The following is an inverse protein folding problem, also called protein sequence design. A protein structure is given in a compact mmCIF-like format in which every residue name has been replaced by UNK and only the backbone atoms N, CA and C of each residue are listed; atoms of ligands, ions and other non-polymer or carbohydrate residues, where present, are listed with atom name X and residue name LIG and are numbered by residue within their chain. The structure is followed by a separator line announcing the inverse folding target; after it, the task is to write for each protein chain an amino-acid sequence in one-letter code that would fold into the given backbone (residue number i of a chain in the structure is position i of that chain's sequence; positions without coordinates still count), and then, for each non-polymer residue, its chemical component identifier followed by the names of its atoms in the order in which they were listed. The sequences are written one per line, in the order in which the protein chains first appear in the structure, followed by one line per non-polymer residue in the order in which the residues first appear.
data_IF_943742820246
#
_entry.id   IF_943742820246
#
_cell.length_a   1.000
_cell.length_b   1.000
_cell.length_c   1.000
_cell.angle_alpha   90.00
_cell.angle_beta   90.00
_cell.angle_gamma   90.00
#
_symmetry.space_group_name_H-M   'P 1'
#
loop_
_entity.id
_entity.type
_entity.pdbx_description
1 polymer ?
#
# COMPACT_ATOMS: atom_id res chain seq x y z
N UNK A 1 -66.17 33.05 44.27
CA UNK A 1 -64.88 31.85 44.36
C UNK A 1 -64.12 32.62 43.05
N UNK A 2 -62.92 33.35 43.39
CA UNK A 2 -62.15 33.59 42.38
C UNK A 2 -60.87 32.52 42.26
N UNK A 3 -60.53 31.86 41.25
CA UNK A 3 -59.42 31.13 41.51
C UNK A 3 -58.37 31.97 40.43
N UNK A 4 -57.22 32.06 40.45
CA UNK A 4 -56.26 32.34 40.03
C UNK A 4 -55.04 31.73 39.60
N UNK A 5 -55.25 31.36 38.27
CA UNK A 5 -54.49 30.40 37.29
C UNK A 5 -53.32 31.18 37.00
N UNK A 6 -51.59 30.96 37.86
CA UNK A 6 -50.43 31.39 38.00
C UNK A 6 -49.55 30.64 36.63
N UNK A 7 -49.51 31.06 35.43
CA UNK A 7 -48.83 31.16 34.32
C UNK A 7 -47.41 30.80 35.01
N UNK A 8 -46.68 29.64 35.15
CA UNK A 8 -45.03 29.73 35.02
C UNK A 8 -44.52 29.79 33.90
N UNK A 9 -43.35 30.49 33.50
CA UNK A 9 -43.06 30.96 32.21
C UNK A 9 -41.68 30.11 32.13
N UNK A 10 -42.05 28.65 31.53
CA UNK A 10 -40.49 28.25 31.77
C UNK A 10 -38.97 28.75 30.42
N UNK A 11 -38.43 29.64 30.90
CA UNK A 11 -37.11 29.96 30.24
C UNK A 11 -36.37 29.40 29.93
N UNK A 12 -36.77 28.96 28.50
CA UNK A 12 -35.48 27.77 27.98
C UNK A 12 -34.17 28.38 27.73
N UNK A 13 -33.00 28.43 28.55
CA UNK A 13 -32.08 28.30 28.40
C UNK A 13 -31.32 28.00 26.88
N UNK A 14 -30.75 27.76 25.84
CA UNK A 14 -30.85 27.65 24.70
C UNK A 14 -28.70 27.81 24.97
N UNK A 15 -28.51 26.16 25.54
CA UNK A 15 -26.94 25.95 25.34
C UNK A 15 -26.52 25.84 23.94
N UNK A 16 -25.14 26.43 23.60
CA UNK A 16 -24.92 26.39 22.36
C UNK A 16 -24.22 24.52 21.79
N UNK A 17 -24.93 24.08 21.21
CA UNK A 17 -24.62 23.19 20.77
C UNK A 17 -22.72 23.44 20.21
N UNK A 18 -21.88 23.03 20.54
CA UNK A 18 -20.19 23.18 20.51
C UNK A 18 -20.16 21.91 19.89
N UNK A 19 -20.26 21.67 18.57
CA UNK A 19 -20.20 20.65 17.49
C UNK A 19 -18.47 20.57 18.16
N UNK A 20 -18.25 19.29 18.89
CA UNK A 20 -17.18 19.18 19.18
C UNK A 20 -16.68 18.25 18.06
N UNK A 21 -16.00 18.83 16.70
CA UNK A 21 -15.22 17.96 15.51
C UNK A 21 -14.39 17.35 16.27
N UNK A 22 -14.38 15.56 17.16
CA UNK A 22 -13.26 15.02 17.39
C UNK A 22 -12.87 14.73 16.10
N UNK A 23 -11.53 15.28 16.21
CA UNK A 23 -10.39 15.05 15.29
C UNK A 23 -9.97 13.29 15.40
N UNK A 24 -10.33 12.65 14.17
CA UNK A 24 -9.72 11.07 14.53
C UNK A 24 -8.15 11.03 14.93
N UNK A 25 -7.67 12.04 15.21
CA UNK A 25 -5.99 11.71 15.93
C UNK A 25 -6.06 10.91 17.07
N UNK A 26 -7.06 10.79 17.81
CA UNK A 26 -6.75 9.80 19.43
C UNK A 26 -6.69 8.16 18.92
N UNK A 27 -6.67 7.65 17.89
CA UNK A 27 -6.49 6.38 17.59
C UNK A 27 -5.81 5.66 17.35
N UNK A 28 -4.14 6.68 17.02
CA UNK A 28 -3.19 6.42 17.24
C UNK A 28 -2.88 6.74 18.22
N UNK A 29 -2.15 6.31 19.42
CA UNK A 29 -1.36 7.44 20.56
C UNK A 29 0.42 7.63 19.56
N UNK A 30 0.73 8.98 19.66
CA UNK A 30 1.64 9.38 19.29
C UNK A 30 3.09 8.91 19.98
N UNK A 31 3.58 8.38 19.38
CA UNK A 31 5.44 7.42 19.67
C UNK A 31 5.94 9.09 20.19
N UNK A 32 6.55 9.10 21.46
CA UNK A 32 7.62 10.54 21.58
C UNK A 32 8.21 10.33 20.23
N UNK A 33 8.42 11.93 20.08
CA UNK A 33 9.06 12.27 19.05
C UNK A 33 10.31 11.47 18.67
N UNK A 34 11.19 11.30 17.92
CA UNK A 34 12.09 10.61 17.25
C UNK A 34 13.29 11.08 18.07
N UNK A 35 14.41 10.95 18.35
CA UNK A 35 15.92 10.79 19.13
C UNK A 35 16.43 11.47 17.94
N UNK A 36 16.70 11.76 16.38
CA UNK A 36 17.19 11.67 15.82
C UNK A 36 17.24 12.77 15.74
N UNK A 37 18.31 13.43 15.35
CA UNK A 37 18.09 14.76 15.24
C UNK A 37 17.42 15.81 14.02
N UNK A 38 16.81 16.91 14.37
CA UNK A 38 15.99 17.22 12.87
C UNK A 38 16.92 17.40 11.81
N UNK A 39 16.17 17.27 10.70
CA UNK A 39 17.20 16.97 9.46
C UNK A 39 18.06 15.85 9.23
N UNK A 40 18.21 14.88 10.06
CA UNK A 40 18.51 13.30 10.04
C UNK A 40 17.76 12.32 8.94
N UNK A 41 18.28 12.35 7.93
CA UNK A 41 17.41 11.35 7.00
C UNK A 41 17.83 9.99 7.25
N UNK A 42 18.69 9.38 8.33
CA UNK A 42 19.16 7.97 8.49
C UNK A 42 19.07 8.08 9.97
N UNK A 43 19.10 6.95 10.80
CA UNK A 43 18.95 6.97 12.43
C UNK A 43 19.85 5.52 12.20
N UNK A 44 20.43 5.53 13.82
CA UNK A 44 22.13 4.83 14.11
C UNK A 44 21.15 2.99 13.62
N UNK A 45 21.63 2.42 12.79
CA UNK A 45 21.96 0.75 12.54
C UNK A 45 21.44 0.65 10.93
N UNK A 46 20.92 2.09 10.25
CA UNK A 46 20.60 2.24 9.11
C UNK A 46 22.03 2.11 8.02
N UNK A 47 22.95 2.75 8.77
CA UNK A 47 24.46 2.99 7.76
C UNK A 47 25.08 1.68 7.46
N UNK A 48 24.89 0.51 7.83
CA UNK A 48 24.96 -0.25 7.30
C UNK A 48 24.61 -1.06 5.60
N UNK A 49 23.49 -0.36 5.21
CA UNK A 49 23.03 -0.75 4.20
C UNK A 49 22.68 0.43 3.36
N UNK A 50 22.02 1.37 4.12
CA UNK A 50 21.82 2.55 3.19
C UNK A 50 22.44 3.74 3.44
N UNK A 51 23.07 4.38 2.16
CA UNK A 51 23.74 5.40 2.13
C UNK A 51 23.11 6.74 1.51
N UNK A 52 23.79 7.61 1.45
CA UNK A 52 22.99 8.75 0.71
C UNK A 52 21.71 8.89 0.75
N UNK A 53 21.00 9.04 2.12
CA UNK A 53 19.67 8.95 1.86
C UNK A 53 18.94 10.42 1.43
N UNK A 54 18.19 10.07 0.67
CA UNK A 54 17.57 11.63 0.21
C UNK A 54 15.81 11.52 0.21
N UNK A 55 15.23 12.52 0.40
CA UNK A 55 13.56 12.45 0.14
C UNK A 55 13.59 12.88 -1.04
N UNK A 56 12.61 12.63 -1.51
CA UNK A 56 12.06 12.37 -2.93
C UNK A 56 10.40 13.79 -3.10
N UNK A 57 9.57 13.51 -2.07
CA UNK A 57 8.56 13.79 -2.00
C UNK A 57 8.16 14.59 -0.91
N UNK A 58 7.62 15.87 -0.46
CA UNK A 58 7.52 16.92 0.67
C UNK A 58 5.70 16.63 0.86
N UNK A 59 5.22 16.21 1.69
CA UNK A 59 3.74 16.89 2.39
C UNK A 59 2.54 16.10 1.84
N UNK A 60 1.68 15.65 2.39
CA UNK A 60 0.68 14.83 1.92
C UNK A 60 1.03 13.05 2.55
N UNK A 61 0.44 12.40 1.98
CA UNK A 61 0.38 10.56 1.88
C UNK A 61 1.16 10.19 0.76
N UNK A 62 2.39 9.73 0.81
CA UNK A 62 3.14 9.19 -0.73
C UNK A 62 3.36 7.73 -0.20
N UNK A 63 2.95 6.30 -1.59
CA UNK A 63 3.42 5.33 -0.80
C UNK A 63 3.36 4.63 -2.23
N UNK A 64 3.83 3.33 -2.24
CA UNK A 64 3.95 2.53 -3.10
C UNK A 64 5.06 3.01 -4.66
N UNK A 65 5.80 3.11 -4.15
CA UNK A 65 6.69 4.04 -4.90
C UNK A 65 7.38 2.98 -5.83
N UNK A 66 7.55 2.24 -7.42
CA UNK A 66 8.14 1.69 -8.14
C UNK A 66 8.38 2.11 -9.23
N UNK A 67 9.74 1.92 -9.57
CA UNK A 67 10.83 2.73 -10.42
C UNK A 67 10.54 1.73 -11.99
N UNK A 68 10.36 2.51 -12.96
CA UNK A 68 10.19 2.25 -14.34
C UNK A 68 11.35 0.83 -14.50
N UNK A 69 11.57 0.27 -15.74
CA UNK A 69 12.56 -0.67 -16.18
C UNK A 69 13.78 -0.39 -16.40
N UNK A 70 13.91 1.38 -16.56
CA UNK A 70 15.35 1.95 -16.91
C UNK A 70 16.00 2.24 -15.48
N UNK A 71 14.90 2.60 -14.81
CA UNK A 71 14.96 3.39 -13.28
C UNK A 71 15.29 4.83 -13.20
N UNK A 72 14.50 5.49 -14.41
CA UNK A 72 14.51 6.76 -14.20
C UNK A 72 13.30 7.32 -14.07
N UNK A 73 12.10 6.94 -13.53
CA UNK A 73 11.38 7.55 -13.46
C UNK A 73 10.70 6.26 -11.85
N UNK A 74 9.57 7.26 -10.57
CA UNK A 74 9.33 6.62 -9.92
C UNK A 74 7.21 7.00 -10.46
N UNK A 75 6.84 5.78 -10.08
CA UNK A 75 5.19 5.79 -9.81
C UNK A 75 4.85 5.79 -9.00
N UNK A 76 3.67 6.32 -8.28
CA UNK A 76 3.59 6.10 -6.57
C UNK A 76 2.00 6.55 -6.38
N UNK A 77 1.24 6.41 -4.74
CA UNK A 77 -0.12 7.04 -5.00
C UNK A 77 0.48 7.85 -4.24
N UNK A 78 -0.55 9.20 -4.26
CA UNK A 78 -0.49 10.46 -3.40
C UNK A 78 -1.86 11.01 -3.20
N UNK A 79 -1.87 10.97 -1.94
CA UNK A 79 -3.58 11.72 -1.27
C UNK A 79 -2.70 13.30 -0.23
N UNK A 80 -3.61 14.03 -0.19
CA UNK A 80 -3.15 15.42 0.80
C UNK A 80 -4.28 16.28 -0.44
N UNK A 81 -3.52 18.30 -0.02
CA UNK A 81 -4.22 19.14 -0.48
C UNK A 81 -4.78 18.75 -1.58
N UNK A 82 -5.90 19.66 -2.23
CA UNK A 82 -6.67 19.75 -2.95
C UNK A 82 -6.50 17.94 -3.72
N UNK A 83 -5.96 16.81 -3.05
CA UNK A 83 -6.65 15.80 -3.37
C UNK A 83 -7.24 14.61 -1.94
N UNK A 84 -7.89 14.79 -2.56
CA UNK A 84 -8.84 13.83 -1.50
C UNK A 84 -9.04 12.28 -0.97
N UNK A 85 -8.88 11.94 -2.16
CA UNK A 85 -7.94 10.52 -2.29
C UNK A 85 -7.18 10.14 -2.98
N UNK A 86 -6.44 9.21 -2.62
CA UNK A 86 -4.86 8.53 -3.37
C UNK A 86 -5.51 8.46 -5.28
N UNK A 87 -4.38 8.96 -5.40
CA UNK A 87 -4.28 9.34 -7.41
C UNK A 87 -2.72 8.81 -7.49
N UNK A 88 -2.46 8.46 -8.65
CA UNK A 88 -1.37 8.05 -9.27
C UNK A 88 -0.66 9.54 -9.55
N UNK A 89 0.80 9.14 -9.28
CA UNK A 89 1.62 10.29 -10.07
C UNK A 89 2.65 9.66 -10.14
N UNK A 90 3.68 10.59 -10.90
CA UNK A 90 5.04 10.09 -11.15
C UNK A 90 5.58 11.03 -11.08
N UNK A 91 7.51 11.33 -10.90
CA UNK A 91 8.73 11.56 -10.65
C UNK A 91 9.96 11.30 -11.40
N UNK A 92 10.93 12.17 -12.06
CA UNK A 92 12.20 11.33 -12.12
C UNK A 92 12.58 11.51 -10.75
N UNK A 93 13.67 10.22 -11.33
CA UNK A 93 14.83 9.45 -9.75
C UNK A 93 15.55 10.91 -9.64
N UNK A 94 16.01 10.99 -10.19
CA UNK A 94 17.15 12.06 -10.39
C UNK A 94 16.73 13.20 -11.37
N UNK A 95 17.53 14.39 -10.94
CA UNK A 95 17.25 15.73 -11.20
C UNK A 95 18.62 16.19 -12.08
N UNK A 96 18.74 17.29 -13.00
CA UNK A 96 19.74 17.79 -13.15
C UNK A 96 20.57 18.98 -12.05
N UNK A 97 19.91 19.20 -11.64
CA UNK A 97 20.32 20.34 -10.58
C UNK A 97 19.96 19.12 -8.87
N UNK A 98 20.03 18.14 -8.65
CA UNK A 98 19.24 17.29 -7.85
C UNK A 98 18.70 17.49 -6.87
N UNK A 99 17.23 18.98 -7.35
CA UNK A 99 16.49 18.57 -6.47
C UNK A 99 15.37 18.07 -6.21
N UNK A 100 14.38 17.49 -5.42
CA UNK A 100 13.25 16.84 -5.93
C UNK A 100 12.15 17.36 -6.98
N UNK A 101 11.59 16.49 -7.71
CA UNK A 101 10.72 17.45 -9.28
C UNK A 101 9.14 17.18 -8.26
N UNK A 102 8.86 18.43 -9.02
CA UNK A 102 7.23 18.31 -8.89
C UNK A 102 6.47 17.32 -9.38
N UNK A 103 5.80 16.85 -8.72
CA UNK A 103 4.77 15.17 -9.18
C UNK A 103 3.88 15.70 -10.29
N UNK A 104 4.34 14.58 -11.28
CA UNK A 104 2.63 14.76 -12.31
C UNK A 104 2.08 13.90 -11.98
N UNK A 105 0.60 14.31 -12.30
CA UNK A 105 -0.46 13.29 -12.34
C UNK A 105 -1.08 12.48 -13.58
N UNK A 106 -1.02 11.25 -12.96
CA UNK A 106 -1.56 10.14 -14.49
C UNK A 106 -2.17 9.53 -14.31
N UNK A 107 -3.05 9.50 -13.02
CA UNK A 107 -4.52 9.18 -13.09
C UNK A 107 -5.65 9.88 -13.38
N UNK A 108 -7.12 9.55 -13.47
CA UNK A 108 -7.74 10.66 -13.84
C UNK A 108 -7.93 11.97 -13.32
N UNK A 109 -7.71 12.25 -11.96
CA UNK A 109 -7.81 13.15 -11.14
C UNK A 109 -9.33 12.34 -10.10
N UNK A 110 -9.85 11.29 -10.79
CA UNK A 110 -11.36 11.05 -10.57
C UNK A 110 -11.69 9.58 -9.58
N UNK A 111 -12.62 9.39 -8.54
CA UNK A 111 -12.33 8.40 -7.80
C UNK A 111 -11.19 8.31 -6.72
N UNK A 112 -11.09 6.93 -6.78
CA UNK A 112 -9.54 6.50 -5.80
C UNK A 112 -8.88 5.53 -6.80
N UNK A 113 -7.62 5.79 -6.20
CA UNK A 113 -6.47 4.85 -7.47
C UNK A 113 -5.52 4.52 -6.57
N UNK A 114 -5.12 2.99 -6.93
CA UNK A 114 -3.65 2.37 -6.21
C UNK A 114 -3.10 1.86 -6.80
N UNK A 115 -1.93 1.21 -6.58
CA UNK A 115 -1.08 0.25 -7.12
C UNK A 115 -0.76 0.60 -8.43
N UNK A 116 -0.02 1.17 -8.89
CA UNK A 116 0.48 1.46 -10.34
C UNK A 116 2.06 0.79 -10.32
N UNK A 117 2.34 0.59 -11.57
CA UNK A 117 2.86 -0.30 -11.87
C UNK A 117 3.66 0.28 -13.62
N UNK A 118 4.71 0.59 -14.24
CA UNK A 118 4.69 0.48 -15.14
C UNK A 118 5.20 -0.63 -16.50
N UNK A 119 4.42 -0.39 -17.63
CA UNK A 119 5.45 -1.62 -18.68
C UNK A 119 6.73 -1.33 -18.83
N UNK A 120 7.49 -2.56 -18.90
CA UNK A 120 8.64 -2.52 -19.41
C UNK A 120 8.96 -1.73 -20.41
N UNK A 121 8.18 -1.20 -21.86
CA UNK A 121 8.37 -0.81 -22.66
C UNK A 121 9.33 0.75 -22.33
N UNK A 122 7.93 1.03 -20.81
CA UNK A 122 7.89 2.33 -20.54
C UNK A 122 6.96 3.20 -21.32
N UNK A 123 6.17 2.65 -21.89
CA UNK A 123 5.05 3.53 -22.80
C UNK A 123 3.81 3.70 -21.99
N UNK A 124 3.67 2.86 -21.22
CA UNK A 124 2.35 2.75 -20.15
C UNK A 124 2.34 2.34 -19.08
N UNK A 125 1.12 2.51 -18.25
CA UNK A 125 1.14 2.04 -16.63
C UNK A 125 0.21 1.46 -16.59
N UNK A 126 -0.05 0.47 -15.45
CA UNK A 126 -0.83 0.41 -14.90
C UNK A 126 -1.26 0.91 -13.54
N UNK A 127 -2.42 0.58 -12.90
CA UNK A 127 -3.19 1.15 -12.23
C UNK A 127 -4.92 0.69 -11.69
N UNK A 128 -5.14 0.59 -10.69
CA UNK A 128 -6.41 0.38 -9.90
C UNK A 128 -6.99 1.74 -9.69
N UNK A 129 -8.90 1.45 -10.40
CA UNK A 129 -9.20 2.72 -9.88
C UNK A 129 -10.42 2.27 -9.97
N UNK A 130 -11.70 3.24 -9.35
CA UNK A 130 -12.78 3.27 -9.03
C UNK A 130 -13.66 4.42 -9.28
N UNK A 131 -12.94 5.21 -10.62
CA UNK A 131 -13.47 6.00 -10.93
C UNK A 131 -14.43 6.01 -12.43
N UNK A 132 -14.59 4.61 -13.22
CA UNK A 132 -15.53 3.97 -13.79
C UNK A 132 -16.80 3.97 -13.36
N UNK A 133 -16.60 3.65 -12.15
CA UNK A 133 -17.95 3.41 -10.86
C UNK A 133 -18.71 4.51 -10.53
N UNK A 134 -17.56 5.79 -10.08
CA UNK A 134 -17.97 7.03 -9.56
C UNK A 134 -16.65 7.68 -9.82
N UNK A 135 -17.09 9.21 -9.96
CA UNK A 135 -16.16 10.05 -10.30
C UNK A 135 -15.67 10.47 -8.97
N UNK A 136 -16.35 10.72 -7.72
CA UNK A 136 -16.39 10.73 -6.42
C UNK A 136 -15.54 10.06 -5.62
N UNK A 137 -14.27 10.02 -4.46
CA UNK A 137 -13.85 9.28 -3.43
C UNK A 137 -15.03 8.07 -2.71
N UNK A 138 -14.30 7.08 -2.68
CA UNK A 138 -15.16 5.97 -2.08
C UNK A 138 -15.69 6.58 -1.12
N UNK A 139 -16.46 6.42 -0.23
CA UNK A 139 -16.63 6.31 1.46
C UNK A 139 -15.19 5.93 2.41
N UNK A 140 -15.32 6.19 3.51
CA UNK A 140 -14.24 6.12 4.00
C UNK A 140 -15.02 4.95 4.92
N UNK A 141 -14.02 3.29 5.32
CA UNK A 141 -14.79 2.40 6.07
C UNK A 141 -14.96 2.81 7.56
N UNK A 142 -15.68 1.96 8.12
CA UNK A 142 -16.14 1.68 9.33
C UNK A 142 -15.08 1.49 10.22
N UNK A 143 -14.30 1.83 10.99
CA UNK A 143 -13.17 1.68 11.89
C UNK A 143 -13.79 1.14 13.29
N UNK A 144 -14.81 1.16 13.60
CA UNK A 144 -15.56 1.18 14.88
C UNK A 144 -15.23 -0.65 15.27
N UNK A 145 -14.69 -1.75 14.56
CA UNK A 145 -14.18 -2.54 14.60
C UNK A 145 -12.94 -2.56 14.71
N UNK A 146 -11.82 -1.53 15.15
CA UNK A 146 -10.54 -1.69 14.80
C UNK A 146 -10.06 -1.41 13.46
N UNK A 147 -8.57 -1.56 13.03
CA UNK A 147 -7.94 -1.34 11.46
C UNK A 147 -8.34 -2.37 11.21
N UNK A 148 -9.14 -1.75 9.81
CA UNK A 148 -9.44 -2.26 8.76
C UNK A 148 -8.92 -1.87 7.09
N UNK A 149 -8.57 -2.68 6.10
CA UNK A 149 -8.65 -2.06 4.82
C UNK A 149 -9.56 -2.17 4.31
N UNK A 150 -10.06 -1.01 3.34
CA UNK A 150 -10.97 -1.10 2.24
C UNK A 150 -10.99 -1.72 1.33
N UNK A 151 -11.67 -2.79 1.00
CA UNK A 151 -11.37 -3.45 -0.58
C UNK A 151 -12.76 -3.28 -1.58
N UNK A 152 -12.82 -2.13 -1.94
CA UNK A 152 -14.11 -1.66 -2.66
C UNK A 152 -14.05 -2.12 -3.73
N UNK A 153 -15.36 -3.16 -4.01
CA UNK A 153 -15.38 -4.22 -4.76
C UNK A 153 -15.33 -3.13 -7.01
N UNK A 154 -15.79 -1.47 -6.68
CA UNK A 154 -15.26 -0.55 -7.89
C UNK A 154 -14.22 -0.61 -8.13
N UNK A 155 -13.43 -1.34 -7.65
CA UNK A 155 -11.79 -0.95 -8.56
C UNK A 155 -11.76 -1.99 -9.70
N UNK A 156 -11.05 -1.65 -10.62
CA UNK A 156 -10.84 -2.10 -11.96
C UNK A 156 -9.60 -1.62 -12.13
N UNK A 157 -8.91 -3.23 -12.55
CA UNK A 157 -7.30 -2.49 -13.74
C UNK A 157 -7.40 -1.59 -15.19
N UNK A 158 -6.71 -0.59 -14.75
CA UNK A 158 -6.78 0.20 -16.67
C UNK A 158 -4.94 0.11 -16.51
N UNK A 159 -5.08 0.75 -17.98
CA UNK A 159 -3.93 0.93 -18.87
C UNK A 159 -3.94 2.52 -18.96
N UNK A 160 -2.60 3.19 -19.03
CA UNK A 160 -2.94 4.50 -19.79
C UNK A 160 -1.39 4.52 -20.37
N UNK A 161 -1.17 5.99 -20.88
CA UNK A 161 0.15 5.86 -21.73
C UNK A 161 0.63 6.68 -20.01
N UNK A 162 2.22 7.10 -20.06
CA UNK A 162 3.16 8.03 -18.60
C UNK A 162 2.85 9.25 -18.68
N UNK A 163 1.72 9.88 -19.68
CA UNK A 163 0.89 11.32 -19.63
C UNK A 163 -0.54 11.21 -19.47
N UNK A 164 -0.97 9.93 -18.97
CA UNK A 164 -2.45 9.94 -18.14
C UNK A 164 -3.49 9.74 -19.90
N UNK A 165 -3.32 9.95 -21.05
CA UNK A 165 -3.97 9.68 -22.03
C UNK A 165 -3.63 8.48 -22.16
N UNK A 166 -5.14 7.88 -23.63
CA UNK A 166 -5.11 6.37 -23.95
C UNK A 166 -5.44 5.46 -23.39
N UNK A 167 -6.40 6.03 -22.07
CA UNK A 167 -6.54 4.91 -21.08
C UNK A 167 -7.49 3.57 -21.06
N UNK A 168 -7.27 3.03 -20.84
CA UNK A 168 -7.96 1.33 -21.66
C UNK A 168 -8.14 0.75 -20.05
N UNK A 169 -9.65 0.27 -20.01
CA UNK A 169 -9.68 -0.53 -18.80
C UNK A 169 -9.21 -2.19 -19.19
N UNK A 170 -8.92 -2.71 -18.52
CA UNK A 170 -8.80 -4.15 -18.44
C UNK A 170 -9.51 -5.40 -17.83
N UNK A 171 -9.68 -4.71 -16.96
CA UNK A 171 -11.01 -6.17 -15.86
C UNK A 171 -12.35 -4.88 -16.08
N UNK A 172 -13.32 -5.88 -15.77
CA UNK A 172 -14.39 -5.82 -15.70
C UNK A 172 -15.65 -6.69 -14.73
N UNK A 173 -14.94 -7.49 -14.51
CA UNK A 173 -15.72 -8.36 -13.37
C UNK A 173 -15.75 -7.86 -12.52
N UNK A 174 -17.34 -8.24 -11.51
CA UNK A 174 -17.77 -7.67 -10.35
C UNK A 174 -16.34 -7.80 -9.45
N UNK A 175 -16.25 -7.23 -8.08
CA UNK A 175 -15.75 -7.56 -6.98
C UNK A 175 -14.47 -6.14 -7.27
N UNK A 176 -13.76 -6.46 -6.09
CA UNK A 176 -12.31 -5.97 -6.06
C UNK A 176 -11.23 -6.81 -7.25
N UNK A 177 -10.63 -5.55 -7.89
CA UNK A 177 -9.65 -5.67 -8.94
C UNK A 177 -8.22 -5.25 -8.95
N UNK A 178 -7.42 -5.17 -8.21
CA UNK A 178 -6.05 -4.31 -7.69
C UNK A 178 -5.29 -4.88 -7.55
N UNK A 179 -3.88 -4.40 -7.35
CA UNK A 179 -2.64 -4.76 -7.07
C UNK A 179 -2.05 -5.57 -7.96
N UNK A 180 -1.99 -4.46 -9.13
CA UNK A 180 -1.66 -4.97 -10.35
C UNK A 180 -0.12 -5.26 -10.53
N UNK A 181 0.53 -5.77 -11.34
CA UNK A 181 2.06 -5.86 -11.67
C UNK A 181 2.19 -6.79 -13.23
N UNK A 182 3.14 -6.32 -13.63
CA UNK A 182 3.42 -7.16 -14.91
C UNK A 182 4.98 -7.83 -14.87
N UNK A 183 4.63 -8.77 -15.80
CA UNK A 183 6.31 -9.99 -15.92
C UNK A 183 7.33 -8.78 -16.34
N UNK A 184 8.58 -8.54 -16.73
CA UNK A 184 9.66 -7.98 -17.32
C UNK A 184 9.50 -8.12 -18.98
N UNK A 185 8.97 -9.23 -19.27
CA UNK A 185 8.60 -9.48 -21.21
C UNK A 185 7.50 -9.28 -20.88
N UNK A 186 6.53 -7.86 -20.49
CA UNK A 186 5.78 -7.36 -20.45
C UNK A 186 4.61 -8.02 -20.84
N UNK A 187 4.26 -9.33 -20.70
CA UNK A 187 3.14 -10.17 -21.55
C UNK A 187 1.91 -10.65 -20.48
N UNK A 188 2.61 -10.57 -19.33
CA UNK A 188 1.77 -11.32 -17.73
C UNK A 188 1.35 -9.91 -17.20
N UNK A 189 0.29 -10.02 -16.36
CA UNK A 189 0.05 -9.34 -15.56
C UNK A 189 -0.51 -10.13 -14.38
N UNK A 190 0.11 -10.21 -12.84
CA UNK A 190 -0.40 -10.56 -12.05
C UNK A 190 -1.60 -9.73 -10.86
N UNK A 191 -2.27 -10.29 -10.45
CA UNK A 191 -3.18 -9.14 -9.53
C UNK A 191 -4.52 -9.54 -8.68
N UNK A 192 -4.86 -9.19 -7.61
CA UNK A 192 -5.87 -9.40 -6.76
C UNK A 192 -7.01 -9.43 -7.55
N UNK A 193 -7.81 -10.26 -6.71
CA UNK A 193 -9.39 -10.33 -7.23
C UNK A 193 -10.15 -10.77 -6.21
N UNK A 194 -11.64 -10.38 -6.17
CA UNK A 194 -12.89 -11.19 -5.02
C UNK A 194 -13.95 -11.57 -6.19
N UNK A 195 -13.52 -11.65 -7.50
CA UNK A 195 -14.33 -12.62 -8.37
C UNK A 195 -15.27 -13.93 -8.30
N UNK A 196 -14.71 -14.38 -7.53
CA UNK A 196 -15.12 -15.73 -6.74
C UNK A 196 -15.35 -15.83 -5.63
N UNK A 197 -16.13 -14.62 -4.78
CA UNK A 197 -16.22 -14.48 -3.51
C UNK A 197 -15.02 -14.38 -2.58
N UNK A 198 -13.81 -14.58 -2.91
CA UNK A 198 -12.70 -14.64 -1.51
C UNK A 198 -11.29 -13.82 -2.64
N UNK A 199 -10.67 -13.24 -1.90
CA UNK A 199 -9.27 -12.65 -1.85
C UNK A 199 -8.45 -13.49 -2.58
N UNK A 200 -8.24 -13.87 -3.88
CA UNK A 200 -6.96 -14.69 -4.40
C UNK A 200 -6.30 -13.87 -5.39
N UNK A 201 -5.37 -14.56 -5.62
CA UNK A 201 -4.30 -14.37 -6.93
C UNK A 201 -4.62 -15.05 -8.61
N UNK A 202 -4.76 -13.56 -9.01
CA UNK A 202 -5.29 -14.19 -10.91
C UNK A 202 -3.89 -13.66 -11.44
N UNK A 203 -3.82 -14.36 -12.64
CA UNK A 203 -3.31 -13.69 -13.70
C UNK A 203 -4.05 -13.34 -15.03
N UNK A 204 -3.45 -12.71 -16.33
CA UNK A 204 -4.30 -12.66 -17.57
C UNK A 204 -2.62 -11.78 -18.17
N UNK A 205 -3.02 -12.60 -19.60
CA UNK A 205 -2.10 -11.24 -20.71
C UNK A 205 -2.14 -9.76 -20.57
N UNK A 206 -1.22 -9.18 -20.69
CA UNK A 206 -0.78 -7.83 -20.99
C UNK A 206 -2.58 -7.11 -21.01
N UNK A 207 -3.02 -7.62 -22.06
CA UNK A 207 -4.42 -6.92 -23.00
C UNK A 207 -6.08 -7.39 -22.32
N UNK A 208 -5.59 -7.66 -20.78
CA UNK A 208 -6.35 -8.27 -20.16
C UNK A 208 -7.46 -9.58 -20.67
N UNK A 209 -6.97 -10.37 -21.41
CA UNK A 209 -7.52 -11.67 -22.00
C UNK A 209 -6.84 -12.79 -20.71
N UNK A 210 -7.55 -13.85 -21.23
CA UNK A 210 -6.66 -15.27 -20.43
C UNK A 210 -6.69 -15.51 -18.68
N UNK A 211 -7.58 -14.79 -18.41
CA UNK A 211 -7.54 -14.47 -16.56
C UNK A 211 -8.00 -15.76 -16.12
N UNK A 212 -6.80 -16.75 -15.09
CA UNK A 212 -6.47 -17.62 -14.47
C UNK A 212 -6.71 -17.22 -13.26
N UNK A 213 -7.09 -17.78 -12.40
CA UNK A 213 -6.75 -18.02 -10.66
C UNK A 213 -6.03 -18.82 -10.07
N UNK A 214 -4.78 -18.54 -9.37
CA UNK A 214 -3.87 -19.16 -8.57
C UNK A 214 -4.04 -19.41 -7.05
N UNK A 215 -4.80 -18.80 -6.68
CA UNK A 215 -4.80 -19.30 -5.09
C UNK A 215 -6.10 -19.80 -5.05
N UNK A 216 -6.44 -20.39 -4.15
CA UNK A 216 -8.21 -20.84 -3.73
C UNK A 216 -8.53 -20.92 -2.33
N UNK A 217 -7.20 -21.05 -1.27
CA UNK A 217 -7.74 -21.07 0.24
C UNK A 217 -8.40 -20.09 0.53
N UNK A 218 -8.73 -20.28 1.28
CA UNK A 218 -10.13 -19.25 2.08
C UNK A 218 -9.03 -18.39 3.06
N UNK A 219 -9.15 -16.96 2.61
CA UNK A 219 -8.12 -16.28 3.43
C UNK A 219 -7.85 -14.83 2.27
N UNK A 220 -7.12 -14.16 2.65
CA UNK A 220 -6.69 -12.88 2.06
C UNK A 220 -5.34 -13.39 1.34
N UNK A 221 -4.99 -13.69 0.02
CA UNK A 221 -3.96 -13.49 -0.84
C UNK A 221 -3.73 -12.23 -1.31
N UNK A 222 -3.06 -11.14 -1.54
CA UNK A 222 -3.11 -10.32 -2.64
C UNK A 222 -1.01 -9.90 -2.40
N UNK A 223 -1.52 -8.50 -2.79
CA UNK A 223 -0.29 -7.54 -2.84
C UNK A 223 0.91 -8.54 -3.92
N UNK A 224 0.66 -9.21 -5.03
CA UNK A 224 1.34 -10.13 -5.73
C UNK A 224 2.74 -9.40 -6.43
N UNK A 225 3.84 -9.68 -6.67
CA UNK A 225 5.13 -9.17 -7.15
C UNK A 225 5.92 -10.59 -8.37
N UNK A 226 5.99 -10.18 -9.27
CA UNK A 226 7.02 -11.40 -10.23
C UNK A 226 8.40 -11.15 -9.68
N UNK A 227 8.75 -12.52 -9.48
CA UNK A 227 10.13 -12.20 -9.57
C UNK A 227 10.69 -11.96 -11.28
N UNK A 228 12.16 -11.21 -10.99
CA UNK A 228 13.00 -10.62 -12.26
C UNK A 228 12.84 -11.69 -13.19
N UNK A 229 12.96 -12.89 -13.01
CA UNK A 229 12.77 -14.09 -14.16
C UNK A 229 11.71 -14.51 -14.87
N UNK A 230 10.81 -13.85 -14.08
CA UNK A 230 9.03 -14.19 -14.38
C UNK A 230 8.20 -15.35 -13.81
N UNK A 231 9.21 -16.09 -13.38
CA UNK A 231 9.38 -17.68 -12.60
C UNK A 231 8.22 -17.91 -11.60
N UNK A 232 8.13 -17.03 -10.37
CA UNK A 232 8.00 -16.93 -9.63
C UNK A 232 7.03 -15.65 -9.22
N UNK A 233 6.49 -15.91 -8.30
CA UNK A 233 5.24 -14.85 -7.39
C UNK A 233 5.51 -14.55 -5.84
N UNK A 234 6.06 -13.60 -5.46
CA UNK A 234 5.63 -13.24 -4.28
C UNK A 234 4.71 -12.44 -3.76
N UNK A 235 3.58 -12.99 -2.47
CA UNK A 235 2.48 -12.05 -2.08
C UNK A 235 2.26 -12.38 -0.97
N UNK A 236 1.38 -11.40 0.02
CA UNK A 236 1.20 -11.90 1.28
C UNK A 236 -0.14 -12.22 1.47
N UNK A 237 -0.26 -13.32 2.29
CA UNK A 237 -1.46 -14.40 2.89
C UNK A 237 -1.89 -14.18 4.25
N UNK A 238 -2.74 -14.46 4.49
CA UNK A 238 -3.59 -14.66 6.01
C UNK A 238 -4.89 -15.28 5.57
N UNK A 239 -4.57 -16.25 6.19
CA UNK A 239 -6.05 -17.73 6.01
C UNK A 239 -6.03 -18.08 7.68
N UNK A 240 -7.55 -17.73 7.82
CA UNK A 240 -8.19 -18.00 9.16
C UNK A 240 -8.50 -19.45 9.39
N UNK A 241 -7.88 -19.81 10.97
CA UNK A 241 -7.87 -21.08 11.21
C UNK A 241 -9.01 -21.79 11.78
N UNK A 242 -9.37 -20.43 12.97
CA UNK A 242 -10.26 -20.81 13.73
C UNK A 242 -11.63 -20.83 13.43
N UNK A 243 -12.65 -21.28 14.26
CA UNK A 243 -14.07 -20.88 13.97
C UNK A 243 -14.50 -19.22 13.84
N UNK A 244 -13.91 -18.41 15.20
CA UNK A 244 -13.55 -17.25 14.90
C UNK A 244 -13.42 -16.44 13.88
N UNK A 245 -12.01 -16.93 13.77
CA UNK A 245 -11.24 -16.23 12.76
C UNK A 245 -12.39 -16.19 11.16
N UNK A 246 -12.27 -17.55 11.26
CA UNK A 246 -13.26 -17.81 9.45
C UNK A 246 -14.38 -16.50 9.41
N UNK A 247 -15.27 -16.82 10.89
CA UNK A 247 -16.47 -15.66 11.05
C UNK A 247 -16.48 -14.45 10.98
N UNK A 248 -15.49 -13.78 11.15
CA UNK A 248 -14.69 -12.28 11.43
C UNK A 248 -14.37 -11.78 9.74
N UNK A 249 -13.58 -12.75 9.23
CA UNK A 249 -13.24 -12.76 7.93
C UNK A 249 -14.39 -12.54 6.66
N UNK A 250 -15.21 -13.62 6.75
CA UNK A 250 -16.13 -13.77 6.14
C UNK A 250 -17.23 -12.42 6.60
N UNK A 251 -17.59 -11.76 7.78
CA UNK A 251 -18.50 -10.97 7.87
C UNK A 251 -17.44 -9.31 7.30
N UNK A 252 -16.12 -9.31 7.38
CA UNK A 252 -15.50 -8.04 6.81
C UNK A 252 -15.85 -7.98 5.39
N UNK A 253 -15.09 -9.25 5.13
CA UNK A 253 -15.71 -9.46 3.76
C UNK A 253 -16.81 -9.17 3.33
N UNK A 254 -17.89 -9.34 3.16
CA UNK A 254 -19.08 -9.41 3.20
C UNK A 254 -19.83 -7.67 2.93
N UNK A 255 -18.64 -6.78 3.83
CA UNK A 255 -18.66 -5.25 3.47
C UNK A 255 -16.90 -4.60 3.15
N UNK A 256 -17.28 -5.83 2.40
CA UNK A 256 -15.75 -4.98 1.45
C UNK A 256 -14.20 -4.34 2.47
N UNK A 257 -14.38 -5.26 3.21
CA UNK A 257 -13.18 -4.88 4.49
C UNK A 257 -12.17 -6.19 4.64
N UNK A 258 -11.06 -5.94 4.95
CA UNK A 258 -10.51 -7.10 5.80
C UNK A 258 -9.54 -6.26 6.82
N UNK A 259 -8.80 -7.49 7.60
CA UNK A 259 -7.71 -7.21 8.81
C UNK A 259 -6.94 -7.48 8.21
N UNK A 260 -5.81 -6.29 8.32
CA UNK A 260 -4.62 -7.02 7.75
C UNK A 260 -3.20 -6.91 9.36
N UNK A 261 -3.59 -7.90 10.14
CA UNK A 261 -3.52 -8.88 10.75
C UNK A 261 -2.80 -10.07 10.46
N UNK A 262 -1.37 -10.08 10.75
CA UNK A 262 -0.76 -11.52 10.79
C UNK A 262 -0.65 -12.13 9.32
N UNK A 263 -0.29 -11.05 8.51
CA UNK A 263 -0.07 -11.37 6.99
C UNK A 263 1.45 -11.97 6.99
N UNK A 264 1.48 -12.80 6.61
CA UNK A 264 2.92 -13.84 6.24
C UNK A 264 3.02 -13.60 4.58
N UNK A 265 4.51 -13.51 4.62
CA UNK A 265 5.17 -13.96 3.17
C UNK A 265 5.33 -15.13 2.53
N UNK A 266 4.88 -15.42 1.85
CA UNK A 266 4.24 -16.49 0.43
C UNK A 266 4.96 -16.42 -0.70
N UNK A 267 5.71 -17.54 -1.30
CA UNK A 267 6.12 -17.26 -2.66
C UNK A 267 5.41 -18.69 -3.46
N UNK A 268 5.08 -18.64 -4.81
CA UNK A 268 4.52 -19.84 -5.87
C UNK A 268 5.39 -19.72 -6.77
N UNK A 269 5.04 -20.44 -7.43
CA UNK A 269 5.54 -20.51 -9.45
C UNK A 269 4.63 -19.89 -9.84
N UNK A 270 5.18 -19.11 -10.98
CA UNK A 270 4.23 -18.48 -12.31
C UNK A 270 2.66 -19.12 -12.64
N UNK A 271 2.62 -20.21 -12.33
CA UNK A 271 2.02 -21.34 -12.98
C UNK A 271 0.62 -21.43 -11.29
N UNK A 272 1.10 -20.83 -10.05
CA UNK A 272 0.29 -21.17 -9.22
C UNK A 272 0.86 -21.88 -8.48
N UNK A 273 1.59 -23.18 -8.80
CA UNK A 273 1.93 -24.38 -8.19
C UNK A 273 3.50 -24.01 -7.13
N UNK A 274 3.59 -25.14 -5.95
CA UNK A 274 4.81 -25.00 -5.56
C UNK A 274 4.66 -23.57 -4.45
N UNK A 275 3.25 -23.49 -3.78
CA UNK A 275 3.33 -22.56 -2.95
C UNK A 275 4.22 -22.81 -1.42
N UNK A 276 4.77 -21.93 -0.98
CA UNK A 276 5.44 -22.42 0.17
C UNK A 276 5.40 -20.84 1.30
N UNK A 277 5.40 -21.04 2.44
CA UNK A 277 5.58 -19.67 3.62
C UNK A 277 6.98 -19.24 3.88
N UNK A 278 7.43 -18.05 3.26
CA UNK A 278 8.71 -17.48 3.74
C UNK A 278 8.36 -17.17 5.23
N UNK A 279 7.72 -16.53 5.72
CA UNK A 279 8.00 -15.93 7.07
C UNK A 279 6.97 -16.78 7.65
N UNK A 280 6.95 -16.80 9.12
CA UNK A 280 6.21 -17.45 10.32
C UNK A 280 6.32 -16.75 11.62
N UNK A 281 6.33 -15.12 11.86
CA UNK A 281 6.79 -14.52 12.60
C UNK A 281 5.59 -13.67 13.51
N UNK A 282 4.36 -14.05 13.16
CA UNK A 282 3.08 -13.43 13.31
C UNK A 282 2.69 -12.52 13.52
N UNK A 283 3.49 -11.77 12.47
CA UNK A 283 3.30 -9.97 12.93
C UNK A 283 2.64 -9.65 11.13
N UNK A 284 2.53 -8.42 10.99
CA UNK A 284 1.86 -7.71 9.89
C UNK A 284 2.97 -7.65 9.03
N UNK A 285 3.28 -8.48 7.76
CA UNK A 285 4.31 -8.55 7.02
C UNK A 285 3.85 -8.51 5.59
N UNK A 286 4.35 -6.99 4.65
CA UNK A 286 3.00 -6.15 3.42
C UNK A 286 4.30 -5.44 2.72
N UNK A 287 3.74 -5.54 1.31
CA UNK A 287 4.80 -4.85 0.43
C UNK A 287 5.83 -5.81 -0.08
N UNK A 288 5.90 -6.98 -0.41
CA UNK A 288 7.13 -7.82 -0.46
C UNK A 288 7.46 -7.36 -1.90
N UNK A 289 9.00 -7.54 -2.32
CA UNK A 289 9.34 -7.27 -3.49
C UNK A 289 10.97 -7.90 -3.92
N UNK A 290 11.06 -8.54 -4.76
CA UNK A 290 12.20 -9.45 -5.02
C UNK A 290 13.56 -8.27 -5.20
N UNK A 291 14.58 -9.16 -4.49
CA UNK A 291 15.98 -8.69 -4.78
C UNK A 291 16.41 -9.01 -5.91
N UNK A 292 17.43 -8.28 -6.87
CA UNK A 292 17.75 -8.42 -8.08
C UNK A 292 18.46 -9.48 -8.13
N UNK A 293 18.88 -9.95 -7.09
CA UNK A 293 19.70 -11.15 -7.17
C UNK A 293 18.96 -12.94 -7.49
N UNK A 294 16.86 -12.41 -7.56
CA UNK A 294 16.36 -13.60 -7.54
C UNK A 294 16.10 -14.69 -6.26
N UNK A 295 17.08 -14.42 -5.19
CA UNK A 295 17.13 -15.17 -4.00
C UNK A 295 16.56 -14.44 -2.58
N UNK A 296 16.71 -13.31 -2.74
CA UNK A 296 16.07 -12.57 -1.19
C UNK A 296 14.81 -11.69 -1.62
N UNK A 297 13.86 -11.59 -0.28
CA UNK A 297 12.54 -10.54 -0.38
C UNK A 297 13.08 -9.55 -0.04
N UNK A 298 12.90 -8.18 0.08
CA UNK A 298 12.29 -6.93 0.65
C UNK A 298 10.98 -6.81 1.09
N UNK A 299 10.44 -6.42 2.39
CA UNK A 299 9.18 -6.31 2.52
C UNK A 299 9.39 -5.28 3.96
N UNK A 300 8.14 -4.78 3.94
CA UNK A 300 7.91 -4.07 5.79
C UNK A 300 7.19 -5.15 6.47
N UNK A 301 7.43 -4.70 7.77
CA UNK A 301 7.27 -5.70 8.61
C UNK A 301 7.32 -5.04 10.42
N UNK A 302 6.18 -5.17 11.52
CA UNK A 302 6.23 -4.68 12.72
C UNK A 302 6.85 -5.95 13.13
N UNK A 303 7.56 -6.54 13.25
CA UNK A 303 7.79 -7.95 13.64
C UNK A 303 8.49 -7.52 15.25
N UNK A 304 9.40 -6.52 15.28
CA UNK A 304 10.24 -5.47 16.20
C UNK A 304 9.29 -5.11 17.29
N UNK A 305 8.00 -4.30 16.99
CA UNK A 305 6.98 -4.04 17.60
C UNK A 305 6.22 -4.93 17.77
N UNK A 306 6.15 -6.08 18.79
CA UNK A 306 5.16 -7.12 19.25
C UNK A 306 3.90 -6.16 19.94
N UNK A 307 3.95 -5.62 20.57
CA UNK A 307 3.41 -4.63 21.91
C UNK A 307 2.15 -4.20 21.08
N UNK A 308 2.39 -3.15 20.23
CA UNK A 308 1.89 -1.84 19.73
C UNK A 308 1.27 -1.79 18.08
N UNK A 309 2.22 -3.19 17.49
CA UNK A 309 2.17 -3.38 16.17
C UNK A 309 1.93 -2.02 15.66
N UNK A 310 2.98 -0.84 15.62
CA UNK A 310 2.29 0.02 14.65
C UNK A 310 3.90 0.74 14.26
N UNK A 311 4.96 0.23 15.06
CA UNK A 311 6.39 0.50 13.75
C UNK A 311 6.52 -0.69 13.14
N UNK A 312 6.71 -0.25 11.77
CA UNK A 312 7.06 -0.74 10.81
C UNK A 312 8.42 -0.22 10.51
N UNK A 313 9.07 -1.85 9.60
CA UNK A 313 10.23 -1.24 9.42
C UNK A 313 10.44 -2.44 8.38
N UNK A 314 11.43 -2.10 7.18
CA UNK A 314 11.92 -2.81 6.33
C UNK A 314 13.12 -3.89 6.65
N UNK A 315 12.46 -4.76 6.09
CA UNK A 315 13.33 -5.94 5.95
C UNK A 315 13.61 -6.89 4.98
N UNK A 316 14.94 -7.57 5.15
CA UNK A 316 15.39 -8.12 3.89
C UNK A 316 15.37 -9.83 4.40
N UNK A 317 15.21 -11.14 3.87
CA UNK A 317 14.91 -12.36 3.72
C UNK A 317 15.32 -13.01 2.83
N UNK A 318 15.88 -14.35 3.08
CA UNK A 318 15.76 -15.44 1.96
C UNK A 318 14.72 -15.91 1.45
N UNK A 319 14.55 -16.39 0.05
CA UNK A 319 13.64 -16.69 -0.24
C UNK A 319 12.89 -18.19 0.83
N UNK A 320 14.08 -18.98 1.40
CA UNK A 320 13.97 -19.94 1.83
C UNK A 320 13.20 -19.70 3.71
N UNK A 321 13.19 -18.59 3.76
CA UNK A 321 13.14 -17.84 5.31
C UNK A 321 14.31 -18.07 5.77
N UNK A 322 15.55 -18.26 5.59
CA UNK A 322 16.87 -18.19 6.65
C UNK A 322 16.89 -16.29 6.00
N UNK A 323 17.93 -15.98 7.16
CA UNK A 323 19.10 -14.85 6.88
C UNK A 323 17.62 -13.77 6.56
N UNK A 324 16.67 -13.44 7.85
CA UNK A 324 15.96 -12.14 8.12
C UNK A 324 16.96 -11.45 8.72
N UNK A 325 17.09 -9.91 8.44
CA UNK A 325 18.00 -8.55 8.62
C UNK A 325 16.93 -7.70 8.79
N UNK A 326 17.08 -6.48 9.46
CA UNK A 326 16.40 -5.42 9.91
C UNK A 326 16.94 -4.17 9.12
N UNK A 327 16.89 -3.63 8.06
CA UNK A 327 16.81 -2.74 7.36
C UNK A 327 17.03 -1.14 7.87
N UNK A 328 15.79 -0.89 8.07
CA UNK A 328 15.40 0.70 8.72
C UNK A 328 15.37 0.15 10.38
N UNK A 329 15.17 1.50 10.78
CA UNK A 329 15.04 1.82 12.36
C UNK A 329 14.42 2.71 13.19
N UNK A 330 13.89 3.64 11.70
CA UNK A 330 13.44 5.03 12.03
C UNK A 330 11.96 4.50 12.90
N UNK A 331 11.14 5.51 14.08
CA UNK A 331 9.87 5.01 14.75
C UNK A 331 8.90 5.50 13.38
N UNK A 332 7.71 4.45 13.41
CA UNK A 332 6.61 4.43 13.34
C UNK A 332 6.42 3.93 11.71
N UNK A 333 6.73 4.33 10.35
CA UNK A 333 6.67 3.90 9.76
C UNK A 333 7.77 3.81 8.22
N UNK A 334 8.41 3.19 7.51
CA UNK A 334 8.67 2.28 6.58
C UNK A 334 8.06 1.42 5.79
N UNK A 335 7.44 1.30 4.70
CA UNK A 335 7.43 0.19 4.09
C UNK A 335 7.25 0.62 2.73
N UNK A 336 6.93 -0.46 2.13
CA UNK A 336 6.39 -0.30 0.39
C UNK A 336 7.80 -0.16 -0.13
N UNK A 337 9.26 -0.73 0.11
CA UNK A 337 10.12 -1.24 -1.04
C UNK A 337 10.44 -1.76 -1.99
N UNK A 338 11.13 -1.01 -2.62
CA UNK A 338 12.23 -1.33 -3.89
C UNK A 338 13.38 -1.20 -4.73
N UNK A 339 13.87 -2.22 -4.73
CA UNK A 339 15.41 -1.54 -5.25
C UNK A 339 15.02 -1.18 -7.12
N UNK A 340 16.28 -0.73 -7.25
CA UNK A 340 16.47 -0.62 -8.70
C UNK A 340 17.34 -1.64 -9.30
N UNK A 341 16.99 -2.00 -10.76
CA UNK A 341 17.43 -3.35 -11.52
C UNK A 341 18.52 -3.90 -11.50
N UNK A 342 19.33 -2.90 -11.21
CA UNK A 342 20.89 -3.36 -10.64
C UNK A 342 21.09 -3.84 -9.11
N UNK A 343 20.11 -3.74 -8.60
CA UNK A 343 20.42 -3.33 -6.61
C UNK A 343 20.92 -2.85 -5.92
N UNK A 344 21.49 -1.33 -6.90
CA UNK A 344 22.44 -0.12 -5.80
C UNK A 344 21.60 0.64 -5.14
N UNK A 345 20.02 0.51 -5.66
CA UNK A 345 19.11 1.74 -5.15
C UNK A 345 18.08 0.69 -4.08
N UNK A 346 18.10 1.17 -3.36
CA UNK A 346 16.38 1.47 -2.61
C UNK A 346 15.23 2.51 -2.46
N UNK A 347 14.81 2.05 -2.70
CA UNK A 347 13.20 3.51 -2.70
C UNK A 347 11.91 3.08 -1.75
N UNK A 348 11.87 3.97 -0.87
CA UNK A 348 10.38 3.16 0.34
C UNK A 348 9.81 4.55 0.68
N UNK A 349 8.49 4.27 0.94
CA UNK A 349 8.04 5.42 1.97
C UNK A 349 8.23 5.43 3.34
N UNK A 350 8.11 6.33 3.68
CA UNK A 350 8.06 6.52 5.70
C UNK A 350 8.10 7.71 5.96
N UNK A 351 7.55 7.94 6.86
CA UNK A 351 6.99 9.58 8.19
C UNK A 351 8.22 9.84 8.84
N UNK A 352 9.39 9.49 8.55
CA UNK A 352 10.57 10.15 8.93
C UNK A 352 10.67 11.62 8.47
N UNK A 353 11.12 12.54 8.99
CA UNK A 353 10.64 13.70 8.17
C UNK A 353 9.55 14.38 8.00
N UNK A 354 8.43 14.04 8.25
CA UNK A 354 7.12 14.32 8.48
C UNK A 354 6.85 15.82 9.33
N UNK A 355 6.21 16.44 8.44
CA UNK A 355 5.85 17.72 9.33
C UNK A 355 4.39 18.16 10.04
N UNK A 356 3.61 17.08 9.17
CA UNK A 356 2.19 16.68 9.93
C UNK A 356 1.68 15.32 10.20
N UNK A 357 0.70 15.37 11.24
CA UNK A 357 0.55 13.96 11.10
C UNK A 357 0.11 12.85 9.87
N UNK A 358 0.54 11.87 10.04
CA UNK A 358 0.72 10.72 9.14
C UNK A 358 0.70 11.38 7.51
N UNK A 359 1.96 12.25 7.67
CA UNK A 359 2.64 12.33 6.29
C UNK A 359 3.71 11.27 6.17
N UNK A 360 3.37 10.94 4.67
CA UNK A 360 4.07 10.47 4.22
C UNK A 360 5.39 10.70 3.40
N UNK A 361 6.55 10.12 3.13
CA UNK A 361 7.02 10.87 1.97
C UNK A 361 8.10 9.42 1.53
N UNK A 362 8.27 9.81 0.22
CA UNK A 362 9.40 8.41 -0.74
C UNK A 362 11.06 9.26 -0.65
N UNK A 363 11.90 7.77 -0.31
CA UNK A 363 13.04 8.24 0.31
C UNK A 363 13.74 7.37 -0.39
N UNK A 364 14.71 7.36 -0.74
CA UNK A 364 15.68 6.75 -1.96
C UNK A 364 17.44 6.70 -1.25
N UNK A 365 17.71 5.66 -0.93
CA UNK A 365 18.96 5.51 -0.77
C UNK A 365 20.23 4.58 -1.85
N UNK A 366 21.72 4.73 -1.63
CA UNK A 366 22.08 3.83 -2.04
C UNK A 366 22.19 2.81 -1.33
N UNK A 367 22.62 1.57 -1.85
CA UNK A 367 22.69 -0.11 -1.37
C UNK A 367 23.51 -0.49 -1.20
N UNK A 368 23.90 -0.68 0.10
CA UNK A 368 24.98 -1.38 0.71
C UNK A 368 25.22 -2.96 1.09
N UNK A 369 25.99 -3.95 0.74
CA UNK A 369 25.41 -5.56 1.24
C UNK A 369 26.09 -5.61 2.84
#
# INVERSE_FOLDING_TARGET
MKGSIVRRSVVGLALPLVVVAWAMSDLFPQNPPSTAAPGALTVPGEEKHLKNVRQLTFGGQNAEAYFSLEDKYLIFQHQGEGVPCDQIYSIPVDTPDGKPAAPKLISTGKGRTTCAYYFPSGDRVLFSSTHASSPDCPPKPDYSRGYVWPIYDTYQIFTAKPDGSDLKQLTNAHGYNAESTITRDGKHIVFTSTRNGDLDIYTMNADGSNVKQLTHELGYDGGPFWSYDGKKIVYRAQHPKTPEEIADYKDLLSKSLIRPGNLEIWVMNADGSNKHQVTRNGAANFGPYWHPDGKRIVFASNVADPKNGRDFDLYIINEDGTGLERITYAPDFDAFPMFTSDGKRLVWASNRNGKAPHETNLFLADWSE
#
